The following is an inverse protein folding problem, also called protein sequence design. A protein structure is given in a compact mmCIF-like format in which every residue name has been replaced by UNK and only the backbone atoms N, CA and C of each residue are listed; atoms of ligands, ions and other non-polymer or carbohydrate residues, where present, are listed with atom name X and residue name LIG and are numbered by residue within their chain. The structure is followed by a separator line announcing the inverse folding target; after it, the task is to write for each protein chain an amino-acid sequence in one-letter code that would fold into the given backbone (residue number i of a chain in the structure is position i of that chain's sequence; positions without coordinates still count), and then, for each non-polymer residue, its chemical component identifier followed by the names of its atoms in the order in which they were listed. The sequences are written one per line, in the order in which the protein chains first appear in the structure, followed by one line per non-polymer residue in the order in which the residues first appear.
data_IF_530142251065
#
_entry.id   IF_530142251065
#
_cell.length_a   1.000
_cell.length_b   1.000
_cell.length_c   1.000
_cell.angle_alpha   90.00
_cell.angle_beta   90.00
_cell.angle_gamma   90.00
#
_symmetry.space_group_name_H-M   'P 1'
#
loop_
_entity.id
_entity.type
_entity.pdbx_description
1 polymer ?
#
# COMPACT_ATOMS: atom_id res chain seq x y z
N UNK A 1 -12.24 -56.33 41.11
CA UNK A 1 -12.45 -54.74 41.07
C UNK A 1 -11.62 -53.93 39.87
N UNK A 2 -12.05 -53.90 38.59
CA UNK A 2 -11.26 -53.02 37.67
C UNK A 2 -12.19 -52.09 36.82
N UNK A 3 -11.41 -51.09 37.58
CA UNK A 3 -12.02 -49.87 37.24
C UNK A 3 -11.63 -49.31 35.66
N UNK A 4 -12.66 -49.08 35.03
CA UNK A 4 -12.54 -48.85 33.40
C UNK A 4 -12.66 -47.19 33.31
N UNK A 5 -11.90 -46.50 33.02
CA UNK A 5 -11.18 -44.81 32.84
C UNK A 5 -11.80 -44.67 31.55
N UNK A 6 -12.74 -43.86 31.62
CA UNK A 6 -13.56 -43.37 30.18
C UNK A 6 -12.64 -42.44 29.51
N UNK A 7 -12.06 -42.19 28.94
CA UNK A 7 -11.14 -40.94 28.23
C UNK A 7 -12.16 -40.17 27.50
N UNK A 8 -12.43 -39.29 27.60
CA UNK A 8 -13.32 -38.08 26.99
C UNK A 8 -12.64 -37.60 26.20
N UNK A 9 -12.67 -37.07 24.98
CA UNK A 9 -12.35 -36.22 24.18
C UNK A 9 -12.63 -35.57 23.81
N UNK A 10 -12.87 -33.95 24.17
CA UNK A 10 -13.29 -32.36 23.65
C UNK A 10 -12.31 -32.71 22.47
N UNK A 11 -13.44 -32.82 21.62
CA UNK A 11 -12.93 -31.89 20.06
C UNK A 11 -13.64 -30.22 20.09
N UNK A 12 -12.50 -29.69 20.67
CA UNK A 12 -12.54 -28.20 20.30
C UNK A 12 -12.23 -27.90 19.26
N UNK A 13 -13.86 -27.99 18.45
CA UNK A 13 -13.88 -27.08 17.27
C UNK A 13 -13.54 -25.60 16.88
N UNK A 14 -12.63 -25.25 17.11
CA UNK A 14 -12.46 -23.74 16.51
C UNK A 14 -12.72 -23.23 15.20
N UNK A 15 -13.98 -22.74 15.31
CA UNK A 15 -14.67 -21.92 13.75
C UNK A 15 -13.48 -20.59 13.93
N UNK A 16 -12.57 -20.83 13.22
CA UNK A 16 -11.78 -19.78 12.31
C UNK A 16 -13.08 -19.06 11.46
N UNK A 17 -13.89 -18.00 12.19
CA UNK A 17 -14.30 -17.00 11.45
C UNK A 17 -12.98 -16.32 9.96
N UNK A 18 -12.69 -17.18 9.06
CA UNK A 18 -12.10 -15.96 7.98
C UNK A 18 -12.69 -14.95 7.71
N UNK A 19 -12.41 -13.78 8.22
CA UNK A 19 -12.56 -12.61 7.76
C UNK A 19 -12.28 -12.83 6.04
N UNK A 20 -13.43 -12.76 5.33
CA UNK A 20 -13.78 -12.22 4.20
C UNK A 20 -12.22 -11.68 3.85
N UNK A 21 -11.63 -11.20 3.48
CA UNK A 21 -10.95 -10.14 2.81
C UNK A 21 -11.40 -9.36 2.14
N UNK A 22 -12.00 -8.01 1.68
CA UNK A 22 -13.07 -7.38 1.43
C UNK A 22 -12.15 -7.41 -0.31
N UNK A 23 -12.84 -8.01 -1.46
CA UNK A 23 -11.93 -7.64 -2.16
C UNK A 23 -11.70 -5.84 -2.54
N UNK A 24 -10.68 -5.73 -3.32
CA UNK A 24 -11.03 -3.90 -3.81
C UNK A 24 -11.98 -4.03 -5.49
N UNK A 25 -12.43 -3.03 -4.93
CA UNK A 25 -13.71 -2.85 -6.33
C UNK A 25 -13.25 -2.68 -7.53
N UNK A 26 -13.83 -3.23 -8.59
CA UNK A 26 -13.53 -3.02 -9.85
C UNK A 26 -13.78 -1.66 -10.43
N UNK A 27 -13.04 -1.10 -11.42
CA UNK A 27 -13.64 0.51 -11.85
C UNK A 27 -13.91 -0.56 -13.62
N UNK A 28 -15.04 -0.09 -13.50
CA UNK A 28 -15.75 -0.78 -14.78
C UNK A 28 -17.77 0.14 -15.32
N UNK A 29 -17.76 0.69 -14.97
CA UNK A 29 -18.97 1.73 -14.28
C UNK A 29 -20.19 0.52 -14.23
N UNK A 30 -19.92 -0.60 -13.26
CA UNK A 30 -20.91 -1.26 -12.96
C UNK A 30 -21.19 -1.46 -11.53
N UNK A 31 -21.52 -1.11 -10.51
CA UNK A 31 -22.25 -1.46 -9.20
C UNK A 31 -22.55 -2.75 -8.78
N UNK A 32 -21.83 -3.64 -9.20
CA UNK A 32 -22.10 -5.27 -8.96
C UNK A 32 -22.63 -5.89 -7.68
N UNK A 33 -23.87 -6.56 -7.13
CA UNK A 33 -24.30 -6.62 -5.57
C UNK A 33 -22.82 -7.47 -4.80
N UNK A 34 -22.54 -7.19 -3.80
CA UNK A 34 -21.51 -7.30 -2.96
C UNK A 34 -20.25 -6.48 -3.04
N UNK A 35 -19.66 -5.62 -4.82
CA UNK A 35 -18.68 -4.89 -4.96
C UNK A 35 -18.23 -4.00 -3.87
N UNK A 36 -19.31 -3.01 -4.29
CA UNK A 36 -19.36 -2.29 -3.19
C UNK A 36 -20.04 -1.48 -2.06
N UNK A 37 -20.42 -2.55 -1.47
CA UNK A 37 -21.61 -2.80 -0.08
C UNK A 37 -20.84 -2.76 1.19
N UNK A 38 -19.80 -2.87 0.99
CA UNK A 38 -18.73 -2.78 2.44
C UNK A 38 -18.26 -1.51 2.33
N UNK A 39 -18.52 -0.30 1.74
CA UNK A 39 -17.79 0.74 0.97
C UNK A 39 -18.76 1.97 1.13
N UNK A 40 -19.94 1.36 1.36
CA UNK A 40 -21.10 2.98 1.06
C UNK A 40 -20.94 3.56 2.34
N UNK A 41 -20.40 5.01 2.26
CA UNK A 41 -20.71 6.08 3.41
C UNK A 41 -21.69 6.19 3.55
N UNK A 42 -23.07 6.53 2.79
CA UNK A 42 -24.02 7.07 2.66
C UNK A 42 -24.26 7.28 1.70
N UNK A 43 -25.59 8.04 1.73
CA UNK A 43 -26.77 8.59 0.67
C UNK A 43 -26.73 10.43 0.26
N UNK A 44 -26.49 11.16 -0.65
CA UNK A 44 -27.03 12.37 -0.83
C UNK A 44 -28.21 12.30 -1.21
N UNK A 45 -29.17 13.49 -0.60
CA UNK A 45 -30.66 13.52 -1.30
C UNK A 45 -30.69 15.10 -1.56
N UNK A 46 -30.40 15.52 -2.90
CA UNK A 46 -30.55 16.95 -3.00
C UNK A 46 -32.06 18.10 -3.20
N UNK A 47 -31.92 18.89 -2.76
CA UNK A 47 -32.88 19.67 -2.30
C UNK A 47 -33.90 20.59 -3.61
N UNK A 48 -33.67 19.54 -4.13
CA UNK A 48 -34.38 20.14 -5.72
C UNK A 48 -35.35 19.57 -5.80
N UNK A 49 -36.44 20.64 -6.83
CA UNK A 49 -37.98 20.58 -7.02
C UNK A 49 -38.32 18.51 -7.09
N UNK A 50 -38.24 17.73 -6.64
CA UNK A 50 -38.42 15.99 -7.06
C UNK A 50 -37.82 15.65 -6.31
N UNK A 51 -36.56 15.74 -5.57
CA UNK A 51 -35.46 14.86 -5.30
C UNK A 51 -34.44 14.17 -6.22
N UNK A 52 -33.15 13.80 -5.67
CA UNK A 52 -32.02 12.75 -6.43
C UNK A 52 -31.71 12.61 -5.28
N UNK A 53 -30.99 11.02 -5.25
CA UNK A 53 -30.50 10.65 -4.30
C UNK A 53 -29.16 9.79 -5.05
N UNK A 54 -27.87 10.22 -4.28
CA UNK A 54 -26.56 10.00 -5.04
C UNK A 54 -25.99 8.72 -3.84
N UNK A 55 -25.72 7.29 -3.86
CA UNK A 55 -25.10 6.68 -3.00
C UNK A 55 -23.36 7.23 -3.47
N UNK A 56 -22.73 7.26 -2.21
CA UNK A 56 -21.44 7.48 -1.96
C UNK A 56 -20.84 6.39 -1.46
N UNK A 57 -19.86 6.02 -2.16
CA UNK A 57 -18.68 4.90 -2.01
C UNK A 57 -17.16 5.51 -1.52
N UNK A 58 -16.38 4.79 -0.71
CA UNK A 58 -15.18 5.11 -0.56
C UNK A 58 -14.63 4.30 0.10
N UNK A 59 -13.29 4.01 -0.33
CA UNK A 59 -12.31 3.00 -0.03
C UNK A 59 -10.60 3.44 0.16
N UNK A 60 -9.70 3.72 1.04
CA UNK A 60 -8.58 3.54 0.39
C UNK A 60 -7.87 2.32 1.17
N UNK A 61 -7.16 1.99 -0.47
CA UNK A 61 -5.93 0.31 -0.30
C UNK A 61 -5.13 0.72 -1.10
N UNK A 62 -4.01 0.24 -0.87
CA UNK A 62 -2.91 0.00 -1.43
C UNK A 62 -1.97 1.32 -2.40
N UNK A 63 -2.84 2.16 -1.32
CA UNK A 63 -2.13 4.33 -1.91
C UNK A 63 -2.92 4.59 -2.61
N UNK A 64 -4.38 4.01 -2.85
CA UNK A 64 -5.12 4.55 -3.79
C UNK A 64 -6.69 4.53 -2.68
N UNK A 65 -7.31 6.22 -3.16
CA UNK A 65 -8.69 6.18 -3.50
C UNK A 65 -9.48 5.68 -4.26
N UNK A 66 -10.32 4.62 -3.80
CA UNK A 66 -11.58 3.97 -4.83
C UNK A 66 -12.49 4.55 -4.44
N UNK A 67 -13.48 5.80 -5.70
CA UNK A 67 -14.58 6.48 -4.87
C UNK A 67 -15.55 5.54 -5.91
N UNK A 68 -16.85 4.88 -5.89
CA UNK A 68 -18.12 5.52 -6.59
C UNK A 68 -19.04 6.27 -6.32
N UNK A 69 -19.67 6.47 -7.15
CA UNK A 69 -21.00 7.24 -7.03
C UNK A 69 -22.23 7.00 -8.06
N UNK A 70 -23.71 6.31 -7.13
CA UNK A 70 -24.42 5.77 -7.83
C UNK A 70 -25.22 6.82 -7.27
N UNK A 71 -26.20 7.73 -8.83
CA UNK A 71 -27.79 8.35 -8.38
C UNK A 71 -28.93 7.24 -9.09
N UNK A 72 -30.05 7.44 -8.32
CA UNK A 72 -30.87 6.65 -8.23
C UNK A 72 -31.85 7.82 -9.32
N UNK A 73 -31.98 6.84 -10.44
CA UNK A 73 -32.99 7.54 -11.85
C UNK A 73 -33.92 7.34 -12.03
N UNK A 74 -34.76 6.61 -10.73
CA UNK A 74 -36.43 6.49 -10.44
C UNK A 74 -36.83 7.88 -9.79
N UNK A 75 -36.42 8.31 -9.34
CA UNK A 75 -36.32 9.62 -8.13
C UNK A 75 -37.24 10.71 -8.99
N UNK A 76 -38.42 11.72 -8.31
CA UNK A 76 -38.81 12.65 -9.21
C UNK A 76 -38.77 13.68 -9.81
N UNK A 77 -37.05 14.22 -9.27
CA UNK A 77 -36.33 14.88 -9.45
C UNK A 77 -35.53 14.43 -10.78
N UNK A 78 -35.40 13.39 -11.60
CA UNK A 78 -34.29 12.86 -12.35
C UNK A 78 -34.58 13.77 -13.52
N UNK A 79 -36.01 13.68 -13.62
CA UNK A 79 -36.01 14.15 -15.24
C UNK A 79 -35.97 15.38 -15.52
N UNK A 80 -36.02 16.17 -14.75
CA UNK A 80 -35.50 17.48 -14.12
C UNK A 80 -34.05 17.62 -14.01
N UNK A 81 -33.40 16.62 -14.18
CA UNK A 81 -31.80 17.27 -13.77
C UNK A 81 -30.95 16.03 -14.72
N UNK A 82 -31.70 15.29 -15.40
CA UNK A 82 -30.64 14.25 -16.14
C UNK A 82 -30.01 14.76 -17.47
N UNK A 83 -30.26 15.73 -17.84
CA UNK A 83 -29.14 16.75 -18.39
C UNK A 83 -27.68 16.95 -18.02
N UNK A 84 -27.57 17.25 -16.65
CA UNK A 84 -26.35 17.08 -15.45
C UNK A 84 -25.65 15.92 -15.06
N UNK A 85 -26.39 14.20 -15.54
CA UNK A 85 -26.22 13.53 -15.29
C UNK A 85 -25.19 13.25 -13.73
N UNK A 86 -24.58 11.80 -13.36
CA UNK A 86 -23.76 12.10 -12.94
C UNK A 86 -22.68 13.65 -12.83
N UNK A 87 -22.67 14.69 -11.77
CA UNK A 87 -22.21 15.66 -12.54
C UNK A 87 -20.45 15.43 -13.00
N UNK A 88 -20.03 16.87 -13.50
CA UNK A 88 -18.50 16.43 -14.38
C UNK A 88 -17.97 16.67 -13.15
N UNK A 89 -17.93 17.24 -12.08
CA UNK A 89 -16.89 17.56 -10.97
C UNK A 89 -17.40 16.93 -10.12
N UNK A 90 -15.96 16.16 -9.24
CA UNK A 90 -16.16 15.58 -8.22
C UNK A 90 -14.97 16.22 -7.14
N UNK A 91 -14.84 16.49 -6.70
CA UNK A 91 -13.93 17.49 -5.25
C UNK A 91 -13.94 16.43 -4.68
N UNK A 92 -12.02 16.46 -4.00
CA UNK A 92 -11.70 15.85 -2.96
C UNK A 92 -11.11 16.89 -2.08
N UNK A 93 -10.89 16.49 -0.82
CA UNK A 93 -10.10 17.78 0.26
C UNK A 93 -9.79 16.82 1.54
N UNK A 94 -8.11 17.50 1.53
CA UNK A 94 -7.74 17.36 2.19
C UNK A 94 -6.42 18.42 2.78
N UNK A 95 -6.08 18.72 3.57
CA UNK A 95 -6.78 18.00 5.25
C UNK A 95 -8.39 18.56 5.18
N UNK A 96 -8.82 18.08 6.11
CA UNK A 96 -10.65 18.45 6.35
C UNK A 96 -10.45 19.99 7.32
N UNK A 97 -9.58 20.60 7.63
CA UNK A 97 -9.37 21.73 8.17
C UNK A 97 -9.24 22.96 6.78
N UNK A 98 -9.08 22.39 5.37
CA UNK A 98 -9.07 23.61 4.21
C UNK A 98 -10.26 24.27 3.76
N UNK A 99 -10.12 25.32 3.83
CA UNK A 99 -10.85 25.89 3.35
C UNK A 99 -10.92 26.89 2.44
N UNK A 100 -11.94 26.86 1.48
CA UNK A 100 -11.37 27.25 0.43
C UNK A 100 -11.29 28.90 0.19
N UNK A 101 -10.70 29.34 -0.91
CA UNK A 101 -9.59 28.94 -1.83
C UNK A 101 -8.33 28.63 -1.34
N UNK A 102 -8.31 27.91 0.06
CA UNK A 102 -6.51 27.16 0.18
C UNK A 102 -6.41 25.94 -0.66
N UNK A 103 -4.87 25.74 -0.19
CA UNK A 103 -4.63 24.62 -0.84
C UNK A 103 -5.43 23.51 0.00
N UNK A 104 -5.47 22.19 -0.93
CA UNK A 104 -6.14 20.65 -0.21
C UNK A 104 -7.80 20.82 -1.20
N UNK A 105 -7.63 21.65 -2.00
CA UNK A 105 -8.62 20.66 -2.63
C UNK A 105 -8.19 20.73 -4.57
N UNK A 106 -8.99 18.78 -4.51
CA UNK A 106 -8.45 18.48 -6.12
C UNK A 106 -9.95 18.25 -6.69
N UNK A 107 -9.99 19.03 -7.85
CA UNK A 107 -10.83 18.45 -8.78
C UNK A 107 -10.69 18.00 -9.85
N UNK A 108 -11.05 16.78 -10.03
CA UNK A 108 -11.47 15.73 -11.39
C UNK A 108 -12.63 16.21 -12.23
N UNK A 109 -12.49 16.97 -13.54
CA UNK A 109 -13.57 17.61 -14.19
C UNK A 109 -13.82 16.59 -14.94
N UNK A 110 -15.47 16.14 -15.49
CA UNK A 110 -15.58 15.18 -16.59
C UNK A 110 -15.89 15.97 -17.61
N UNK A 111 -15.32 16.52 -18.17
CA UNK A 111 -15.57 17.67 -19.53
C UNK A 111 -16.54 16.66 -20.49
N UNK A 112 -17.88 17.08 -20.99
CA UNK A 112 -18.49 16.67 -21.83
C UNK A 112 -18.22 16.54 -23.45
N UNK A 113 -17.68 15.64 -23.82
CA UNK A 113 -17.32 15.54 -25.34
C UNK A 113 -18.64 15.85 -25.71
N UNK A 114 -19.35 16.73 -26.21
CA UNK A 114 -20.40 17.04 -27.38
C UNK A 114 -20.76 15.95 -28.30
N UNK A 115 -19.22 15.46 -29.11
CA UNK A 115 -19.52 14.75 -30.10
C UNK A 115 -19.03 13.15 -30.12
N UNK A 116 -18.91 12.96 -28.90
CA UNK A 116 -18.37 11.19 -28.23
C UNK A 116 -17.12 10.66 -28.97
N UNK A 117 -16.46 11.43 -29.66
CA UNK A 117 -14.93 11.08 -29.59
C UNK A 117 -13.65 11.58 -29.44
N UNK A 118 -13.53 11.64 -27.90
CA UNK A 118 -12.21 11.44 -27.55
C UNK A 118 -11.89 12.00 -26.18
N UNK A 119 -12.27 11.49 -24.72
CA UNK A 119 -12.78 11.99 -23.56
C UNK A 119 -10.69 12.03 -23.06
N UNK A 120 -10.33 13.07 -23.20
CA UNK A 120 -9.43 13.86 -22.52
C UNK A 120 -9.08 15.52 -23.02
N UNK A 121 -9.77 16.09 -22.87
CA UNK A 121 -9.82 17.19 -23.74
C UNK A 121 -8.48 18.29 -22.81
N UNK A 122 -7.21 18.35 -22.89
CA UNK A 122 -6.20 19.09 -22.47
C UNK A 122 -6.12 19.24 -21.03
N UNK A 123 -6.83 19.18 -19.88
CA UNK A 123 -7.37 19.27 -18.52
C UNK A 123 -8.55 18.61 -17.95
N UNK A 124 -7.96 17.46 -16.98
CA UNK A 124 -8.83 16.94 -16.29
C UNK A 124 -9.01 16.90 -15.19
N UNK A 125 -7.82 17.31 -14.37
CA UNK A 125 -7.69 17.33 -13.10
C UNK A 125 -6.71 18.66 -12.82
N UNK A 126 -7.01 18.92 -11.68
CA UNK A 126 -6.82 20.27 -11.46
C UNK A 126 -6.92 20.26 -9.79
N UNK A 127 -5.70 21.11 -9.07
CA UNK A 127 -5.52 21.10 -7.72
C UNK A 127 -5.61 22.50 -7.34
N UNK A 128 -6.28 22.84 -6.17
CA UNK A 128 -6.23 24.53 -5.57
C UNK A 128 -4.36 24.92 -5.26
N UNK A 129 -4.30 25.73 -5.49
CA UNK A 129 -2.65 26.61 -5.48
C UNK A 129 -2.90 27.38 -4.36
N UNK A 130 -4.18 27.94 -3.95
CA UNK A 130 -4.05 28.56 -2.96
C UNK A 130 -4.75 29.97 -2.81
N UNK A 131 -4.69 30.27 -4.48
CA UNK A 131 -5.61 31.20 -4.97
C UNK A 131 -6.70 30.74 -6.03
N UNK A 132 -6.29 29.67 -6.74
CA UNK A 132 -7.83 28.45 -7.25
C UNK A 132 -7.18 27.60 -7.49
N UNK A 133 -8.01 26.94 -9.15
CA UNK A 133 -7.19 25.62 -9.51
C UNK A 133 -6.55 26.00 -10.64
N UNK A 134 -5.90 25.08 -10.61
CA UNK A 134 -4.41 24.93 -11.57
C UNK A 134 -4.36 23.51 -12.24
N UNK A 135 -4.27 23.42 -13.65
CA UNK A 135 -4.33 22.49 -14.30
C UNK A 135 -3.41 21.40 -13.88
N UNK A 136 -3.58 19.98 -14.04
CA UNK A 136 -2.09 19.17 -13.79
C UNK A 136 -2.53 18.16 -14.47
N UNK A 137 -3.17 18.15 -15.99
CA UNK A 137 -2.99 17.50 -16.87
C UNK A 137 -4.40 16.25 -17.17
N UNK A 138 -4.54 15.66 -17.93
CA UNK A 138 -5.65 14.68 -17.86
C UNK A 138 -5.12 13.37 -17.11
N UNK A 139 -6.83 12.35 -16.69
CA UNK A 139 -6.83 11.44 -15.73
C UNK A 139 -5.89 10.29 -16.00
N UNK A 140 -5.46 9.65 -17.44
CA UNK A 140 -4.63 8.60 -17.77
C UNK A 140 -3.48 9.21 -17.44
N UNK A 141 -3.00 10.39 -18.03
CA UNK A 141 -1.33 11.05 -17.77
C UNK A 141 -1.10 10.99 -16.19
N UNK A 142 -2.40 10.98 -14.85
CA UNK A 142 -1.59 10.96 -13.98
C UNK A 142 -2.00 9.33 -12.86
N UNK A 143 -2.75 8.36 -14.05
CA UNK A 143 -2.60 7.10 -13.23
C UNK A 143 -4.08 6.64 -12.81
N UNK A 144 -5.10 8.03 -13.03
CA UNK A 144 -6.43 7.48 -12.66
C UNK A 144 -6.93 6.51 -13.49
N UNK A 145 -7.53 5.18 -12.80
CA UNK A 145 -8.49 4.37 -13.90
C UNK A 145 -10.22 5.36 -13.34
N UNK A 146 -10.62 5.42 -14.68
CA UNK A 146 -12.03 6.03 -14.51
C UNK A 146 -13.20 5.19 -15.32
N UNK A 147 -14.39 4.80 -14.78
CA UNK A 147 -15.47 4.05 -15.67
C UNK A 147 -16.63 4.34 -15.19
N UNK A 148 -17.79 4.72 -16.44
CA UNK A 148 -18.75 5.40 -16.10
C UNK A 148 -19.62 4.98 -16.86
N UNK A 149 -20.97 4.88 -16.72
CA UNK A 149 -22.70 4.43 -17.36
C UNK A 149 -23.11 5.43 -17.02
N UNK A 150 -24.00 6.14 -18.16
CA UNK A 150 -24.58 7.07 -18.61
C UNK A 150 -25.51 6.23 -19.26
N UNK A 151 -26.61 6.93 -19.64
CA UNK A 151 -27.92 6.93 -20.58
C UNK A 151 -27.59 7.06 -21.62
N UNK A 152 -27.60 6.41 -22.74
CA UNK A 152 -27.50 6.82 -24.33
C UNK A 152 -27.34 7.84 -24.82
N UNK A 153 -26.48 8.62 -25.24
CA UNK A 153 -26.00 10.11 -25.83
C UNK A 153 -27.47 10.21 -27.16
N UNK A 154 -28.23 10.75 -26.74
CA UNK A 154 -29.38 11.01 -27.71
C UNK A 154 -30.42 11.67 -26.96
N UNK A 155 -30.53 11.18 -25.90
CA UNK A 155 -31.82 11.77 -25.06
C UNK A 155 -31.85 13.17 -24.48
N UNK A 156 -31.56 14.29 -24.85
CA UNK A 156 -31.61 15.23 -24.69
C UNK A 156 -33.15 15.67 -23.91
N UNK A 157 -33.72 15.08 -23.92
CA UNK A 157 -35.36 14.96 -23.42
C UNK A 157 -35.73 14.22 -22.46
N UNK A 158 -34.94 13.33 -21.92
CA UNK A 158 -35.41 11.77 -21.28
C UNK A 158 -36.93 11.64 -21.00
N UNK A 159 -37.26 11.53 -22.03
CA UNK A 159 -39.01 11.06 -21.99
C UNK A 159 -39.26 9.92 -21.37
N UNK A 160 -38.20 8.51 -21.76
CA UNK A 160 -38.56 7.16 -21.94
C UNK A 160 -37.23 6.47 -21.53
N UNK A 161 -36.23 6.95 -21.50
CA UNK A 161 -34.61 6.77 -21.77
C UNK A 161 -34.76 5.51 -20.06
N UNK A 162 -34.14 4.07 -21.21
CA UNK A 162 -34.23 2.91 -20.19
C UNK A 162 -33.80 2.92 -18.76
N UNK A 163 -34.23 2.33 -17.96
CA UNK A 163 -34.20 2.73 -16.30
C UNK A 163 -32.87 2.32 -16.05
N UNK A 164 -31.72 2.83 -16.09
CA UNK A 164 -30.23 2.58 -15.78
C UNK A 164 -29.79 3.04 -14.60
N UNK A 165 -28.50 3.25 -13.77
CA UNK A 165 -27.89 3.28 -12.94
C UNK A 165 -27.10 4.45 -13.96
N UNK A 166 -26.45 5.70 -13.05
CA UNK A 166 -26.06 6.22 -13.68
C UNK A 166 -24.52 6.35 -12.71
N UNK A 167 -23.50 5.77 -12.83
CA UNK A 167 -22.64 5.48 -12.21
C UNK A 167 -21.35 6.37 -12.96
N UNK A 168 -20.70 6.41 -11.57
CA UNK A 168 -19.06 7.00 -11.89
C UNK A 168 -18.08 6.36 -10.92
N UNK A 169 -17.15 5.93 -11.26
CA UNK A 169 -16.08 4.51 -10.38
C UNK A 169 -14.48 5.11 -11.02
N UNK A 170 -13.95 5.53 -9.97
CA UNK A 170 -12.86 6.36 -10.08
C UNK A 170 -11.66 5.11 -8.91
N UNK A 171 -10.34 4.84 -9.32
CA UNK A 171 -9.17 4.46 -8.82
C UNK A 171 -8.00 5.62 -9.08
N UNK A 172 -7.94 6.64 -7.75
CA UNK A 172 -6.87 7.77 -8.06
C UNK A 172 -5.57 7.50 -7.00
N UNK A 173 -4.40 7.89 -7.48
CA UNK A 173 -3.54 7.61 -6.92
C UNK A 173 -3.73 8.64 -5.78
N UNK A 174 -3.50 8.67 -3.65
CA UNK A 174 -3.47 9.37 -3.47
C UNK A 174 -2.69 10.83 -3.39
N UNK A 175 -1.53 10.46 -3.37
CA UNK A 175 -0.31 11.34 -3.71
C UNK A 175 -0.83 12.56 -5.18
N UNK A 176 -1.93 12.20 -5.56
CA UNK A 176 -2.28 13.24 -6.38
C UNK A 176 -3.53 13.97 -5.72
N UNK A 177 -3.76 13.79 -4.58
CA UNK A 177 -4.70 14.63 -3.25
C UNK A 177 -3.62 15.19 -2.86
N UNK A 178 -4.13 16.77 -2.92
CA UNK A 178 -3.58 18.46 -2.51
C UNK A 178 -3.45 17.70 -0.99
N UNK A 179 -1.90 17.43 -0.15
CA UNK A 179 -1.90 16.94 1.00
C UNK A 179 -2.17 15.34 1.25
N UNK A 180 -2.45 14.87 0.04
CA UNK A 180 -2.46 13.48 0.77
C UNK A 180 -3.29 12.42 1.64
N UNK A 181 -4.60 13.10 2.47
CA UNK A 181 -4.87 13.20 4.05
C UNK A 181 -4.18 13.05 4.59
N UNK A 182 -2.88 14.46 4.94
CA UNK A 182 -2.12 14.62 6.37
C UNK A 182 -2.85 14.24 7.11
N UNK A 183 -4.47 14.25 7.80
CA UNK A 183 -4.81 14.20 8.83
C UNK A 183 -5.53 12.70 8.80
N UNK A 184 -5.31 11.78 8.13
CA UNK A 184 -5.77 10.71 7.73
C UNK A 184 -7.20 10.94 7.02
N UNK A 185 -7.99 11.42 6.55
CA UNK A 185 -8.85 11.54 6.16
C UNK A 185 -9.48 12.17 4.52
N UNK A 186 -9.85 12.11 3.89
CA UNK A 186 -10.33 12.31 2.60
C UNK A 186 -11.67 12.40 2.42
N UNK A 187 -12.12 14.41 2.26
CA UNK A 187 -13.51 14.37 2.00
C UNK A 187 -13.95 14.19 0.37
N UNK A 188 -15.02 13.18 0.30
CA UNK A 188 -15.43 13.38 -1.21
C UNK A 188 -16.79 14.29 -0.84
N UNK A 189 -16.88 15.24 -1.99
CA UNK A 189 -17.96 16.31 -2.17
C UNK A 189 -18.17 16.04 -4.16
N UNK A 190 -19.23 16.48 -4.49
CA UNK A 190 -19.75 16.70 -5.71
C UNK A 190 -20.86 18.14 -6.27
N UNK A 191 -20.23 18.93 -6.89
CA UNK A 191 -21.07 19.85 -7.27
C UNK A 191 -22.65 20.22 -7.11
N UNK A 192 -23.43 19.24 -7.47
CA UNK A 192 -24.58 19.33 -7.95
C UNK A 192 -25.74 18.39 -7.01
N UNK A 193 -24.73 17.66 -6.48
CA UNK A 193 -25.78 16.52 -5.45
C UNK A 193 -25.22 17.31 -3.51
N UNK A 194 -24.61 18.33 -3.53
CA UNK A 194 -25.16 18.39 -1.92
C UNK A 194 -25.12 19.89 -2.51
N UNK A 195 -26.63 20.42 -1.67
CA UNK A 195 -27.32 21.75 -1.75
C UNK A 195 -26.68 22.95 -0.87
N UNK A 196 -25.22 23.13 -1.50
CA UNK A 196 -24.61 24.33 -0.85
C UNK A 196 -22.99 23.03 -0.28
N UNK A 197 -22.05 23.34 -0.90
CA UNK A 197 -20.52 22.74 -0.01
C UNK A 197 -20.76 22.41 1.59
N UNK A 198 -21.12 22.74 1.95
CA UNK A 198 -22.20 23.02 3.58
C UNK A 198 -22.69 21.66 4.28
N UNK A 199 -23.26 21.05 3.48
CA UNK A 199 -24.37 19.75 3.32
C UNK A 199 -23.70 18.69 3.12
N UNK A 200 -23.46 17.58 4.43
CA UNK A 200 -23.35 16.35 4.50
C UNK A 200 -21.71 15.94 3.44
N UNK A 201 -21.11 16.38 4.02
CA UNK A 201 -19.31 15.63 3.77
C UNK A 201 -19.59 13.93 3.97
N UNK A 202 -19.35 13.20 2.60
CA UNK A 202 -18.45 12.09 3.12
C UNK A 202 -17.02 11.64 3.06
N UNK A 203 -16.67 11.10 4.10
CA UNK A 203 -15.34 10.80 4.69
C UNK A 203 -14.95 9.38 4.50
N UNK A 204 -13.48 8.97 3.74
CA UNK A 204 -12.89 8.36 3.35
C UNK A 204 -11.51 8.29 4.62
N UNK A 205 -11.60 7.31 5.32
CA UNK A 205 -10.25 6.76 6.64
C UNK A 205 -9.10 6.11 5.80
N UNK A 206 -8.21 7.18 5.69
CA UNK A 206 -6.90 6.94 5.25
C UNK A 206 -6.21 6.00 6.45
N UNK A 207 -6.45 4.72 6.26
CA UNK A 207 -5.86 3.88 7.07
C UNK A 207 -3.76 4.18 6.92
N UNK A 208 -2.98 5.10 7.90
CA UNK A 208 -1.84 5.34 7.95
C UNK A 208 -0.98 3.78 7.61
N UNK A 209 0.29 3.84 7.12
CA UNK A 209 0.79 2.56 6.94
C UNK A 209 1.53 2.06 8.28
N UNK A 210 1.41 0.94 8.64
CA UNK A 210 2.20 1.03 10.50
C UNK A 210 3.52 0.18 10.22
N UNK A 211 4.61 1.25 10.47
CA UNK A 211 5.67 1.08 10.34
C UNK A 211 6.15 0.49 11.37
N UNK A 212 7.25 -0.55 11.14
CA UNK A 212 7.64 -1.41 12.63
C UNK A 212 9.20 -1.40 11.76
N UNK A 213 9.92 -0.76 12.77
CA UNK A 213 11.49 -0.86 12.61
C UNK A 213 11.92 -2.54 13.37
N UNK A 214 13.09 -2.72 12.99
CA UNK A 214 13.66 -4.42 13.51
C UNK A 214 14.03 -3.81 15.29
N UNK A 215 13.37 -4.81 16.16
CA UNK A 215 13.53 -4.69 17.26
C UNK A 215 15.52 -5.37 17.07
N UNK A 216 16.22 -5.75 16.39
CA UNK A 216 17.51 -6.23 16.38
C UNK A 216 17.77 -6.10 14.91
N UNK A 217 18.91 -6.07 14.97
CA UNK A 217 19.94 -6.66 13.85
C UNK A 217 21.27 -6.37 14.25
N UNK A 218 21.84 -7.36 12.82
CA UNK A 218 23.42 -7.54 13.02
C UNK A 218 23.97 -8.25 11.25
N UNK A 219 25.68 -7.98 11.45
CA UNK A 219 25.81 -8.58 10.59
C UNK A 219 26.82 -10.49 11.13
N UNK A 220 27.06 -10.93 10.46
CA UNK A 220 28.48 -11.88 10.70
C UNK A 220 29.61 -11.56 9.12
N UNK A 221 30.52 -11.92 9.46
CA UNK A 221 31.35 -12.04 8.32
C UNK A 221 32.42 -12.88 8.63
N UNK A 222 32.58 -13.77 7.50
CA UNK A 222 33.19 -15.00 6.88
C UNK A 222 35.10 -14.76 7.42
N UNK A 223 35.52 -13.38 7.10
CA UNK A 223 36.49 -13.42 7.34
C UNK A 223 36.77 -12.80 8.86
N UNK A 224 35.67 -13.24 9.59
CA UNK A 224 36.07 -13.00 10.98
C UNK A 224 34.85 -13.59 11.87
N UNK A 225 34.99 -14.89 11.76
CA UNK A 225 33.96 -15.57 12.11
C UNK A 225 33.40 -15.69 13.72
N UNK A 226 34.06 -15.29 14.85
CA UNK A 226 33.96 -15.03 16.11
C UNK A 226 33.62 -13.47 16.56
N UNK A 227 33.89 -13.29 15.04
CA UNK A 227 33.32 -12.00 15.56
C UNK A 227 31.92 -10.66 16.17
N UNK A 228 31.24 -10.38 16.47
CA UNK A 228 30.17 -9.95 17.11
C UNK A 228 29.97 -8.54 16.05
N UNK A 229 28.85 -7.82 15.27
CA UNK A 229 28.57 -6.72 14.82
C UNK A 229 27.44 -5.88 15.29
N UNK A 230 26.94 -6.50 16.36
CA UNK A 230 25.35 -6.19 17.04
C UNK A 230 25.51 -4.54 17.05
N UNK A 231 26.25 -4.35 17.52
CA UNK A 231 26.42 -2.29 17.72
C UNK A 231 27.63 -1.93 16.33
N UNK A 232 27.60 -2.79 15.22
CA UNK A 232 27.87 -2.20 13.65
C UNK A 232 27.18 -0.94 13.25
N UNK A 233 28.29 -0.24 12.52
CA UNK A 233 27.82 1.26 12.52
C UNK A 233 26.49 0.84 10.83
N UNK A 234 26.81 -0.44 10.51
CA UNK A 234 26.66 -0.65 8.77
C UNK A 234 26.19 -1.93 8.68
N UNK A 235 25.20 -2.41 8.48
CA UNK A 235 24.75 -3.95 7.99
C UNK A 235 25.77 -4.55 6.27
N UNK A 236 25.90 -5.34 6.07
CA UNK A 236 26.59 -5.38 4.85
C UNK A 236 26.56 -6.86 4.07
N UNK A 237 26.04 -6.78 3.04
CA UNK A 237 26.05 -8.28 2.07
C UNK A 237 27.19 -7.90 0.69
N UNK A 238 27.97 -9.19 1.07
CA UNK A 238 28.90 -9.06 0.30
C UNK A 238 29.50 -10.83 -0.68
N UNK A 239 29.21 -10.93 -1.47
CA UNK A 239 29.17 -12.30 -2.34
C UNK A 239 30.66 -13.28 -1.60
N UNK A 240 31.80 -12.61 -1.25
CA UNK A 240 33.22 -12.37 -1.15
C UNK A 240 33.65 -13.96 -1.10
N UNK A 241 34.52 -15.12 -1.58
CA UNK A 241 34.56 -16.30 -0.84
C UNK A 241 35.30 -16.34 0.28
N UNK A 242 36.55 -15.59 0.68
CA UNK A 242 36.85 -15.41 1.99
C UNK A 242 36.39 -14.40 2.99
N UNK A 243 35.62 -13.78 2.53
CA UNK A 243 34.67 -12.54 2.81
C UNK A 243 33.44 -12.43 2.77
N UNK A 244 32.24 -13.43 2.85
CA UNK A 244 30.83 -13.15 2.60
C UNK A 244 30.68 -12.45 4.10
N UNK A 245 29.65 -11.51 3.73
CA UNK A 245 29.12 -10.55 4.48
C UNK A 245 27.41 -11.07 4.85
N UNK A 246 26.82 -11.52 5.78
CA UNK A 246 25.52 -11.05 5.40
C UNK A 246 25.05 -10.43 6.87
N UNK A 247 23.66 -10.05 6.85
CA UNK A 247 23.17 -9.19 7.54
C UNK A 247 21.90 -9.84 8.10
N UNK A 248 21.58 -9.39 9.11
CA UNK A 248 20.15 -9.75 10.16
C UNK A 248 19.45 -8.84 10.25
N UNK A 249 18.02 -9.21 10.64
CA UNK A 249 16.94 -8.06 10.85
C UNK A 249 16.20 -8.56 11.80
N UNK A 250 16.03 -8.77 13.46
CA UNK A 250 14.23 -9.38 14.15
C UNK A 250 13.66 -8.24 14.14
N UNK A 251 12.36 -8.75 13.73
CA UNK A 251 10.90 -7.92 14.16
C UNK A 251 10.23 -8.92 14.61
N UNK A 252 9.43 -7.88 15.43
CA UNK A 252 8.94 -8.31 16.54
C UNK A 252 7.25 -7.20 16.44
N UNK A 253 6.19 -7.69 16.07
CA UNK A 253 5.33 -7.13 15.30
C UNK A 253 3.76 -7.26 16.64
N UNK A 254 4.33 -7.98 17.93
CA UNK A 254 3.24 -8.06 18.82
C UNK A 254 3.12 -7.02 19.41
N UNK A 255 2.86 -5.56 19.01
CA UNK A 255 2.85 -4.29 19.24
C UNK A 255 2.14 -3.44 18.32
N UNK A 256 1.87 -4.26 16.87
CA UNK A 256 1.52 -3.92 15.64
C UNK A 256 -0.35 -3.76 15.99
N UNK A 257 -0.67 -4.46 16.37
CA UNK A 257 -2.41 -4.54 16.35
C UNK A 257 -2.71 -5.16 15.38
N UNK A 258 -1.91 -5.49 14.53
CA UNK A 258 -2.76 -5.89 13.11
C UNK A 258 -2.69 -7.64 13.60
N UNK A 259 -3.80 -7.96 12.45
CA UNK A 259 -4.41 -9.35 12.47
C UNK A 259 -3.68 -10.32 11.30
N UNK A 260 -3.71 -9.22 10.04
CA UNK A 260 -3.16 -9.36 8.69
C UNK A 260 -3.29 -8.27 8.15
N UNK A 261 -2.65 -8.35 6.59
CA UNK A 261 -1.86 -7.43 6.20
C UNK A 261 -2.23 -7.28 4.62
N UNK A 262 -3.02 -6.46 4.25
CA UNK A 262 -3.14 -6.36 2.59
C UNK A 262 -1.73 -6.48 1.63
N UNK A 263 -0.52 -5.63 2.61
CA UNK A 263 0.46 -5.41 1.95
C UNK A 263 1.88 -5.09 2.91
N UNK A 264 2.83 -5.88 2.83
CA UNK A 264 4.30 -5.64 3.53
C UNK A 264 5.73 -5.16 2.92
N UNK A 265 6.13 -4.28 2.70
CA UNK A 265 7.50 -4.24 2.24
C UNK A 265 8.65 -3.49 3.40
N UNK A 266 9.31 -4.75 3.02
CA UNK A 266 10.57 -4.38 3.84
C UNK A 266 11.71 -3.05 2.98
N UNK A 267 11.63 -1.95 3.63
CA UNK A 267 12.65 -0.80 2.99
C UNK A 267 13.66 -0.51 3.92
N UNK A 268 14.91 -0.80 2.82
CA UNK A 268 16.56 -0.68 3.42
C UNK A 268 17.05 -0.02 3.31
N UNK A 269 17.77 1.57 3.82
CA UNK A 269 18.27 2.93 3.05
C UNK A 269 20.09 1.79 2.60
N UNK A 270 20.76 1.86 1.39
CA UNK A 270 21.79 2.12 0.77
C UNK A 270 22.72 3.18 1.47
N UNK A 271 23.86 2.82 2.33
CA UNK A 271 24.93 4.12 2.47
C UNK A 271 25.77 3.94 1.34
N UNK A 272 26.46 2.17 1.22
CA UNK A 272 27.64 2.61 -0.37
C UNK A 272 27.31 1.63 -0.88
N UNK A 273 27.43 1.11 -2.37
CA UNK A 273 27.76 0.00 -2.95
C UNK A 273 29.67 -0.18 -3.58
N UNK A 274 29.61 -1.55 -3.82
CA UNK A 274 30.74 -2.17 -4.42
C UNK A 274 30.36 -1.06 -6.11
N UNK A 275 32.25 -1.44 -6.67
CA UNK A 275 32.07 -0.91 -8.32
C UNK A 275 31.56 -2.41 -9.23
N UNK A 276 31.11 -3.19 -8.58
CA UNK A 276 30.62 -4.15 -9.71
C UNK A 276 29.42 -4.52 -9.38
N UNK A 277 28.44 -4.28 -8.31
CA UNK A 277 27.39 -4.11 -7.75
C UNK A 277 26.31 -4.47 -8.69
N UNK A 278 26.12 -3.32 -9.85
CA UNK A 278 24.80 -3.47 -10.96
C UNK A 278 24.33 -4.81 -11.24
N UNK A 279 23.11 -5.27 -11.07
CA UNK A 279 22.54 -6.54 -11.75
C UNK A 279 23.15 -7.88 -10.07
N UNK A 280 23.55 -7.30 -9.58
CA UNK A 280 23.73 -8.60 -8.69
C UNK A 280 22.38 -8.71 -7.74
N UNK A 281 21.87 -9.64 -7.04
CA UNK A 281 20.42 -9.51 -6.78
C UNK A 281 20.79 -10.00 -4.96
N UNK A 282 20.37 -9.02 -4.35
CA UNK A 282 20.07 -9.47 -2.98
C UNK A 282 18.93 -9.60 -2.40
N UNK A 283 19.19 -10.88 -1.92
CA UNK A 283 17.89 -11.91 -1.46
C UNK A 283 17.20 -11.37 0.24
N UNK A 284 16.37 -11.32 0.45
CA UNK A 284 15.35 -11.12 1.71
C UNK A 284 15.30 -12.75 2.39
N UNK A 285 15.37 -13.20 3.00
CA UNK A 285 15.44 -14.80 3.29
C UNK A 285 14.68 -14.57 4.75
N UNK A 286 13.73 -15.12 4.69
CA UNK A 286 12.46 -15.02 6.04
C UNK A 286 12.72 -16.31 6.71
N UNK A 287 12.89 -16.17 7.97
CA UNK A 287 13.34 -16.99 9.32
C UNK A 287 12.44 -17.33 9.70
N UNK A 288 11.18 -18.13 9.84
CA UNK A 288 10.83 -18.30 11.07
C UNK A 288 10.32 -18.48 12.16
N UNK A 289 10.08 -17.78 13.26
CA UNK A 289 10.56 -17.93 14.89
C UNK A 289 11.61 -18.64 15.06
N UNK A 290 12.52 -17.45 14.59
CA UNK A 290 13.73 -17.25 14.79
C UNK A 290 14.35 -16.25 15.12
N UNK A 291 14.64 -16.35 16.60
CA UNK A 291 15.23 -14.90 17.29
C UNK A 291 17.31 -15.11 17.69
N UNK A 292 17.70 -14.42 17.80
CA UNK A 292 18.75 -14.25 17.73
C UNK A 292 19.51 -13.27 18.41
N UNK A 293 20.25 -13.42 19.46
CA UNK A 293 20.78 -12.80 20.01
C UNK A 293 22.22 -11.85 19.48
N UNK A 294 21.42 -10.71 19.25
CA UNK A 294 22.41 -9.60 18.79
C UNK A 294 24.26 -9.56 19.09
N UNK A 295 24.13 -9.66 20.67
CA UNK A 295 25.46 -8.91 20.84
C UNK A 295 26.53 -10.67 20.79
N UNK A 296 25.85 -11.68 20.41
CA UNK A 296 26.66 -12.78 20.54
C UNK A 296 26.49 -13.22 19.22
N UNK A 297 26.05 -13.12 17.70
CA UNK A 297 25.64 -13.79 16.52
C UNK A 297 26.45 -13.25 16.18
N UNK A 298 27.48 -14.68 15.33
CA UNK A 298 29.00 -14.90 14.70
C UNK A 298 28.91 -15.74 13.59
N UNK A 299 29.46 -15.34 12.71
CA UNK A 299 29.92 -16.58 11.59
C UNK A 299 29.38 -17.78 11.61
N UNK A 300 30.27 -18.46 12.69
CA UNK A 300 30.31 -19.45 13.70
C UNK A 300 28.58 -20.12 13.92
N UNK A 301 28.08 -18.99 14.58
CA UNK A 301 26.65 -19.39 15.40
C UNK A 301 25.59 -19.10 15.23
N UNK A 302 25.57 -18.47 13.55
CA UNK A 302 24.52 -18.53 13.02
C UNK A 302 23.39 -19.21 12.98
N UNK A 303 22.15 -19.44 13.11
CA UNK A 303 20.97 -20.25 12.92
C UNK A 303 20.83 -20.64 11.93
N UNK A 304 20.83 -19.77 10.65
CA UNK A 304 20.87 -20.81 9.57
C UNK A 304 21.69 -21.21 8.79
N UNK A 305 22.37 -22.70 8.32
CA UNK A 305 23.67 -23.08 7.87
C UNK A 305 23.69 -22.89 6.56
N UNK A 306 24.30 -22.49 5.29
CA UNK A 306 24.22 -22.20 4.02
C UNK A 306 25.39 -22.99 3.38
N UNK A 307 25.11 -23.59 2.20
CA UNK A 307 25.93 -24.35 0.95
C UNK A 307 27.13 -22.97 0.89
N UNK A 308 28.24 -23.18 0.41
CA UNK A 308 29.29 -22.77 -0.11
C UNK A 308 28.72 -21.88 -1.63
N UNK A 309 27.76 -22.55 -2.31
CA UNK A 309 27.02 -21.88 -3.13
C UNK A 309 25.45 -21.19 -2.88
N UNK A 310 25.53 -20.60 -1.85
CA UNK A 310 24.37 -19.97 -1.27
C UNK A 310 23.21 -20.25 -0.95
N UNK A 311 22.98 -21.81 -1.15
CA UNK A 311 21.97 -22.48 -1.00
C UNK A 311 21.78 -22.70 0.37
N UNK A 312 20.25 -23.07 1.26
CA UNK A 312 20.05 -23.30 2.44
C UNK A 312 20.60 -24.77 2.72
N UNK A 313 20.97 -24.92 4.00
CA UNK A 313 21.74 -26.29 3.65
C UNK A 313 20.67 -26.73 5.25
N UNK A 314 20.30 -25.84 5.94
CA UNK A 314 19.86 -26.37 7.27
C UNK A 314 19.26 -25.14 8.22
N UNK A 315 17.72 -24.91 8.65
CA UNK A 315 17.58 -23.76 9.59
C UNK A 315 15.82 -23.60 8.44
N UNK A 316 15.34 -22.65 9.20
CA UNK A 316 13.61 -22.49 9.33
C UNK A 316 13.38 -21.39 8.37
N UNK A 317 14.50 -21.29 7.01
CA UNK A 317 14.11 -19.79 6.47
C UNK A 317 13.75 -20.64 5.02
N UNK A 318 13.41 -19.59 4.16
CA UNK A 318 12.38 -19.38 2.78
C UNK A 318 13.11 -18.10 1.95
N UNK A 319 13.52 -18.20 0.94
CA UNK A 319 13.65 -16.93 0.39
C UNK A 319 11.79 -16.66 0.68
N UNK A 320 11.80 -14.95 0.32
CA UNK A 320 10.68 -14.08 0.52
C UNK A 320 10.77 -12.92 -0.89
N UNK A 321 11.86 -12.28 -0.91
CA UNK A 321 12.06 -12.17 -2.53
C UNK A 321 13.43 -11.60 -2.85
N UNK A 322 13.79 -11.04 -4.07
CA UNK A 322 15.16 -10.61 -4.45
C UNK A 322 15.29 -9.53 -4.78
N UNK A 323 15.86 -8.57 -4.47
CA UNK A 323 16.17 -7.35 -5.25
C UNK A 323 17.42 -7.11 -6.05
N UNK A 324 17.36 -6.97 -7.61
CA UNK A 324 17.91 -6.32 -8.43
C UNK A 324 18.84 -5.23 -8.16
N UNK A 325 20.09 -5.08 -7.89
CA UNK A 325 21.12 -3.53 -7.68
C UNK A 325 20.98 -2.76 -9.14
N UNK A 326 20.35 -2.07 -9.19
CA UNK A 326 19.76 -1.59 -10.22
C UNK A 326 20.71 -0.18 -10.78
N UNK A 327 21.49 0.64 -9.35
CA UNK A 327 22.38 1.80 -9.40
C UNK A 327 23.66 1.56 -8.23
N UNK A 328 24.58 2.30 -8.93
CA UNK A 328 25.95 2.28 -8.00
C UNK A 328 25.04 3.73 -6.81
N UNK A 329 25.34 3.17 -5.51
CA UNK A 329 25.96 4.57 -4.63
C UNK A 329 26.85 4.32 -4.33
N UNK A 330 27.32 6.01 -4.27
CA UNK A 330 28.72 6.17 -3.67
C UNK A 330 28.46 6.89 -2.43
N UNK A 331 29.17 6.50 -1.57
CA UNK A 331 29.05 7.14 -0.20
C UNK A 331 28.72 8.60 -0.20
N UNK A 332 27.57 8.65 0.95
CA UNK A 332 27.07 9.94 1.20
C UNK A 332 25.63 9.74 1.67
N UNK A 333 24.62 10.88 2.07
CA UNK A 333 23.62 10.65 1.62
C UNK A 333 22.78 9.37 1.40
N UNK A 334 21.99 8.66 2.43
CA UNK A 334 21.29 7.53 1.56
C UNK A 334 20.08 7.98 0.80
N UNK A 335 21.00 8.42 -0.46
CA UNK A 335 19.75 8.60 -1.91
C UNK A 335 18.73 7.42 -2.62
N UNK A 336 18.92 6.28 -2.51
CA UNK A 336 18.55 4.98 -2.22
C UNK A 336 18.31 4.11 -1.07
N UNK A 337 16.85 3.55 -1.67
CA UNK A 337 16.13 1.88 -0.64
C UNK A 337 16.28 1.17 -1.31
N UNK A 338 16.42 -0.12 -1.23
CA UNK A 338 15.95 -1.53 -1.63
C UNK A 338 14.81 -1.99 -0.74
N UNK A 339 14.14 -2.24 -1.80
CA UNK A 339 12.59 -2.67 -1.29
C UNK A 339 12.72 -4.42 -1.34
N UNK A 340 11.71 -5.06 -0.61
CA UNK A 340 11.28 -6.79 -0.78
C UNK A 340 10.21 -6.58 -0.31
N UNK A 341 9.15 -7.39 -1.11
CA UNK A 341 7.81 -7.95 -1.00
C UNK A 341 7.73 -8.76 0.54
N UNK A 342 7.06 -9.18 1.33
CA UNK A 342 7.50 -9.79 2.74
C UNK A 342 5.89 -10.32 3.07
N UNK A 343 5.04 -9.81 2.39
CA UNK A 343 3.51 -10.12 2.55
C UNK A 343 3.11 -10.97 2.63
N UNK A 344 3.29 -12.48 2.47
CA UNK A 344 3.09 -13.61 2.28
C UNK A 344 3.40 -13.85 3.97
N UNK A 345 5.01 -13.70 4.17
CA UNK A 345 5.80 -13.90 5.33
C UNK A 345 5.75 -13.11 6.50
N UNK A 346 5.00 -12.05 6.74
CA UNK A 346 4.77 -11.24 7.61
C UNK A 346 2.78 -11.43 7.55
N UNK A 347 2.41 -11.84 7.35
CA UNK A 347 1.16 -12.36 7.47
C UNK A 347 1.31 -14.05 8.24
N UNK A 348 1.82 -14.85 7.60
CA UNK A 348 2.70 -16.23 8.10
C UNK A 348 3.04 -16.07 9.90
N UNK A 349 3.89 -14.70 10.03
CA UNK A 349 4.47 -14.08 11.17
C UNK A 349 2.99 -13.76 12.60
N UNK A 350 2.19 -12.95 11.81
CA UNK A 350 1.14 -12.19 12.49
C UNK A 350 0.11 -13.40 12.58
N UNK A 351 0.24 -14.93 12.33
CA UNK A 351 -0.56 -15.46 12.35
C UNK A 351 -0.14 -16.84 13.87
N UNK A 352 1.04 -16.26 14.29
CA UNK A 352 1.69 -17.19 14.85
C UNK A 352 2.04 -16.03 16.25
N UNK A 353 3.38 -16.37 16.45
CA UNK A 353 4.42 -15.54 17.60
C UNK A 353 4.60 -14.36 17.25
N UNK A 354 4.35 -13.97 16.15
CA UNK A 354 4.62 -12.69 15.78
C UNK A 354 5.73 -12.08 15.62
N UNK A 355 7.02 -12.98 15.90
CA UNK A 355 8.45 -12.95 15.21
C UNK A 355 8.99 -13.15 14.50
N UNK A 356 10.19 -13.06 13.37
CA UNK A 356 10.45 -13.42 12.63
C UNK A 356 11.55 -12.52 12.41
N UNK A 357 12.93 -13.59 11.98
CA UNK A 357 13.96 -12.43 11.44
C UNK A 357 14.04 -13.03 9.97
N UNK A 358 15.01 -11.55 9.11
CA UNK A 358 15.31 -12.03 7.60
C UNK A 358 15.92 -11.81 7.78
N UNK A 359 17.44 -12.56 6.64
CA UNK A 359 18.68 -12.89 6.70
C UNK A 359 18.72 -11.95 5.34
N UNK A 360 19.52 -11.04 4.99
CA UNK A 360 19.85 -10.30 3.72
C UNK A 360 21.24 -11.44 3.26
N UNK A 361 21.08 -11.92 2.20
CA UNK A 361 22.30 -12.16 1.35
C UNK A 361 22.80 -11.76 0.12
N UNK A 362 23.83 -12.26 -0.29
CA UNK A 362 23.66 -12.02 -2.28
C UNK A 362 23.08 -13.30 -2.87
N UNK A 363 22.46 -13.09 -3.88
CA UNK A 363 21.95 -14.44 -4.45
C UNK A 363 22.83 -15.47 -4.44
N UNK A 364 24.16 -15.26 -5.22
CA UNK A 364 25.80 -16.05 -5.27
C UNK A 364 26.68 -15.98 -4.45
N UNK A 365 27.09 -16.66 -4.04
CA UNK A 365 28.35 -16.13 -2.89
C UNK A 365 29.21 -17.06 -3.31
N UNK A 366 30.55 -17.06 -2.06
CA UNK A 366 31.60 -17.55 -2.77
C UNK A 366 32.43 -17.24 -4.17
N UNK A 367 32.04 -15.73 -3.98
CA UNK A 367 32.97 -15.31 -5.47
C UNK A 367 34.26 -14.71 -5.19
N UNK A 368 35.03 -14.78 -6.46
CA UNK A 368 36.41 -14.40 -5.78
C UNK A 368 36.78 -12.80 -5.62
N UNK A 369 35.76 -11.87 -6.31
CA UNK A 369 36.05 -10.41 -6.48
C UNK A 369 35.07 -9.80 -5.13
N UNK A 370 35.93 -8.61 -4.90
CA UNK A 370 35.35 -8.14 -3.57
C UNK A 370 34.28 -6.63 -4.08
N UNK A 371 34.07 -6.83 -5.29
CA UNK A 371 33.23 -5.42 -5.61
C UNK A 371 31.85 -5.79 -5.82
N UNK A 372 31.25 -6.46 -5.62
CA UNK A 372 30.21 -6.82 -5.35
C UNK A 372 29.24 -6.91 -3.49
N UNK A 373 29.36 -5.76 -3.43
CA UNK A 373 28.77 -5.32 -1.98
C UNK A 373 27.80 -4.30 -1.51
N UNK A 374 27.23 -4.73 -0.55
CA UNK A 374 25.93 -3.88 -0.46
C UNK A 374 25.62 -3.45 1.18
N UNK A 375 26.65 -1.97 1.38
CA UNK A 375 26.76 -1.72 2.92
C UNK A 375 24.93 -0.81 3.15
N UNK A 376 24.46 -1.53 4.32
CA UNK A 376 23.06 -0.44 4.30
C UNK A 376 23.54 -0.53 6.05
N UNK A 377 22.46 0.93 5.98
CA UNK A 377 21.94 1.15 7.36
C UNK A 377 21.38 0.56 8.37
N UNK A 378 21.83 1.11 9.63
CA UNK A 378 21.24 -0.24 10.73
C UNK A 378 20.20 0.92 11.55
N UNK A 379 19.42 -0.21 12.05
CA UNK A 379 18.24 0.33 13.32
C UNK A 379 18.86 1.18 14.18
N UNK A 380 19.87 1.38 14.22
CA UNK A 380 20.61 2.73 15.18
C UNK A 380 21.44 3.48 14.20
N UNK A 381 20.91 3.61 13.25
CA UNK A 381 20.90 4.86 12.66
C UNK A 381 20.30 6.76 13.10
N UNK A 382 21.60 7.11 12.96
CA UNK A 382 20.95 8.73 13.63
C UNK A 382 19.76 8.93 13.24
N UNK A 383 19.12 9.46 12.34
CA UNK A 383 18.43 9.67 11.59
C UNK A 383 17.01 8.75 11.27
N UNK A 384 15.78 8.51 12.09
CA UNK A 384 14.86 7.84 12.13
C UNK A 384 14.69 7.75 10.69
N UNK A 385 14.03 8.47 9.82
CA UNK A 385 13.73 7.93 8.44
C UNK A 385 14.29 7.78 7.69
N UNK A 386 15.65 6.74 8.16
CA UNK A 386 16.88 6.35 7.24
C UNK A 386 16.87 4.89 7.99
N UNK A 387 16.14 4.28 9.11
CA UNK A 387 15.87 2.68 9.78
C UNK A 387 15.60 1.93 8.35
N UNK A 388 16.18 0.85 8.84
CA UNK A 388 15.33 -0.28 8.33
C UNK A 388 14.17 -0.44 8.46
N UNK A 389 12.96 -0.68 7.81
CA UNK A 389 11.83 -0.81 8.47
C UNK A 389 10.72 -1.49 7.62
N UNK A 390 9.53 -2.45 7.93
CA UNK A 390 8.60 -2.38 7.36
C UNK A 390 7.44 -1.42 7.45
N UNK A 391 6.94 -1.63 5.86
CA UNK A 391 5.56 -0.73 5.75
C UNK A 391 4.38 -1.49 5.05
N UNK A 392 3.57 -1.51 6.81
CA UNK A 392 2.61 -2.65 6.34
C UNK A 392 1.30 -1.79 6.08
N UNK A 393 -0.13 -2.03 5.36
CA UNK A 393 -1.58 -1.81 4.84
C UNK A 393 -2.07 -2.61 5.04
#
# INVERSE_FOLDING_TARGET
MRQKSIIVIFFVCFLVLAGTAIAVPTIDGVISPGEWDAYLLGTSVTGWSGGMSVDVYGVVDGGYLYAAYEADTTQLGWPTTCALSIPPNFYYKTPQSAVDPAQGFTLFEMTYDAAGSTPDVNLDVQQTDGVGFAGIGTKAANGITRAWKQPDSGDATCPTGSLGQNIAEFKIPISLLTYGGDDNIIELSGQFWQFGFDDQAFYVTINPPVIVEPAKDSKVAKAQPTANFGTGRYMMVNDKQWGTDRSYLGFDLSSSGLSSVSNADLEIYVYQTGSQVVGSIIEAWYCFNLDFNELTINWNNQFAKWKTNGALLSGNCTLADGYTVLNRVNSGLPETKHTWDMTAEVNQALSSNKKFTVVLKHDTEDKSNNYRYVQYLTRDYSEASFRPHLVMS
#
